data_IF_561561144558
#
_entry.id   IF_561561144558
#
_cell.length_a   1.000
_cell.length_b   1.000
_cell.length_c   1.000
_cell.angle_alpha   90.00
_cell.angle_beta   90.00
_cell.angle_gamma   90.00
#
_symmetry.space_group_name_H-M   'P 1'
#
loop_
_entity.id
_entity.type
_entity.pdbx_description
1 polymer ?
#
# COMPACT_ATOMS: atom_id res chain seq x y z
N UNK A 1 12.23 31.66 24.91
CA UNK A 1 11.56 32.76 25.57
C UNK A 1 10.12 31.72 25.80
N UNK A 2 9.54 32.00 26.99
CA UNK A 2 8.38 31.90 27.70
C UNK A 2 7.23 31.69 26.54
N UNK A 3 5.78 31.15 26.43
CA UNK A 3 4.68 31.26 25.50
C UNK A 3 4.15 32.09 26.41
N UNK A 4 3.37 32.68 25.52
CA UNK A 4 2.02 33.47 26.77
C UNK A 4 0.79 32.84 26.48
N UNK A 5 0.05 32.98 27.66
CA UNK A 5 -0.96 31.86 27.97
C UNK A 5 -2.37 32.02 26.05
N UNK A 6 -2.76 30.69 25.94
CA UNK A 6 -3.06 30.25 25.05
C UNK A 6 -2.28 30.26 23.66
N UNK A 7 -0.70 30.91 23.74
CA UNK A 7 -0.11 30.70 22.92
C UNK A 7 0.17 29.43 21.70
N UNK A 8 0.33 30.25 20.84
CA UNK A 8 0.97 27.88 20.17
C UNK A 8 2.08 28.42 19.22
N UNK A 9 2.43 27.11 19.31
CA UNK A 9 3.85 26.78 18.63
C UNK A 9 4.34 26.23 17.66
N UNK A 10 4.19 26.01 16.59
CA UNK A 10 4.74 25.18 15.83
C UNK A 10 6.52 24.17 15.90
N UNK A 11 6.58 23.45 16.24
CA UNK A 11 7.86 22.76 15.90
C UNK A 11 8.05 22.22 14.61
N UNK A 12 9.60 22.23 13.83
CA UNK A 12 10.33 21.74 13.08
C UNK A 12 9.88 20.28 12.73
N UNK A 13 9.37 19.76 12.11
CA UNK A 13 9.44 18.19 12.00
C UNK A 13 10.35 17.25 12.82
N UNK A 14 10.04 16.71 13.85
CA UNK A 14 10.92 16.15 14.32
C UNK A 14 11.78 14.89 13.99
N UNK A 15 10.75 14.55 13.22
CA UNK A 15 11.99 13.07 12.93
C UNK A 15 13.29 13.87 12.11
N UNK A 16 13.12 15.05 12.03
CA UNK A 16 14.33 15.53 11.32
C UNK A 16 14.85 16.74 11.32
N UNK A 17 14.48 17.11 13.26
CA UNK A 17 14.94 18.18 13.40
C UNK A 17 16.33 18.52 13.25
N UNK A 18 17.39 17.52 13.71
CA UNK A 18 18.62 18.17 13.73
C UNK A 18 19.43 17.43 12.30
N UNK A 19 19.24 16.85 11.40
CA UNK A 19 19.18 16.32 10.14
C UNK A 19 18.28 15.69 9.06
N UNK A 20 18.25 16.64 7.77
CA UNK A 20 16.81 16.74 7.06
C UNK A 20 17.23 14.95 6.59
N UNK A 21 18.81 14.56 6.73
CA UNK A 21 18.95 13.10 5.66
C UNK A 21 18.68 12.10 6.65
N UNK A 22 19.12 12.56 8.07
CA UNK A 22 18.75 11.19 9.40
C UNK A 22 17.97 11.55 10.13
N UNK A 23 16.19 10.34 10.05
CA UNK A 23 15.54 10.76 10.75
C UNK A 23 15.34 10.41 12.11
N UNK A 24 15.01 10.48 13.41
CA UNK A 24 15.37 10.58 14.36
C UNK A 24 16.66 10.69 14.96
N UNK A 25 17.61 11.57 15.01
CA UNK A 25 18.95 12.12 15.44
C UNK A 25 19.05 12.52 16.95
N UNK A 26 17.83 13.07 17.35
CA UNK A 26 17.54 14.35 18.17
C UNK A 26 17.75 13.09 19.43
N UNK A 27 18.53 14.17 20.63
CA UNK A 27 18.80 13.08 21.49
C UNK A 27 17.86 12.74 22.97
N UNK A 28 18.35 12.04 23.52
CA UNK A 28 17.14 10.99 24.46
C UNK A 28 16.91 12.31 25.42
N UNK A 29 17.90 13.39 25.58
CA UNK A 29 18.08 14.27 26.61
C UNK A 29 16.89 15.35 25.66
N UNK A 30 16.45 15.99 25.36
CA UNK A 30 15.68 16.61 24.27
C UNK A 30 14.20 16.14 24.26
N UNK A 31 13.97 14.86 24.49
CA UNK A 31 12.99 14.03 25.25
C UNK A 31 12.46 14.41 26.66
N UNK A 32 13.20 14.40 27.40
CA UNK A 32 13.57 14.21 28.57
C UNK A 32 12.93 15.80 29.14
N UNK A 33 13.45 16.78 28.42
CA UNK A 33 13.44 17.95 28.48
C UNK A 33 12.12 18.50 27.84
N UNK A 34 11.01 18.13 26.37
CA UNK A 34 9.61 18.00 25.92
C UNK A 34 8.92 17.15 27.06
N UNK A 35 9.16 15.73 27.66
CA UNK A 35 8.66 15.26 28.44
C UNK A 35 8.29 16.35 30.35
N UNK A 36 9.08 16.85 30.57
CA UNK A 36 9.22 18.33 31.72
C UNK A 36 8.58 19.06 31.68
N UNK A 37 8.48 19.84 30.09
CA UNK A 37 7.82 20.87 29.74
C UNK A 37 6.13 20.82 29.40
N UNK A 38 5.78 19.19 29.57
CA UNK A 38 4.93 19.38 28.87
C UNK A 38 3.50 18.56 29.84
N UNK A 39 2.58 18.75 30.13
CA UNK A 39 1.82 18.41 31.07
C UNK A 39 0.67 16.98 30.36
N UNK A 40 0.48 17.52 29.31
CA UNK A 40 -0.57 16.74 28.02
C UNK A 40 0.10 15.92 27.07
N UNK A 41 0.18 15.18 26.73
CA UNK A 41 0.34 14.36 25.46
C UNK A 41 -0.57 14.25 24.49
N UNK A 42 -0.77 14.67 23.13
CA UNK A 42 -1.85 13.95 22.37
C UNK A 42 -1.08 13.37 20.83
N UNK A 43 -1.59 12.32 20.97
CA UNK A 43 -0.80 11.57 19.17
C UNK A 43 -2.89 12.21 18.45
N UNK A 44 -2.79 12.56 17.06
CA UNK A 44 -3.01 12.94 16.44
C UNK A 44 -2.91 12.63 14.69
N UNK A 45 -1.24 11.78 14.87
CA UNK A 45 -0.39 11.15 13.78
C UNK A 45 -0.81 9.61 13.47
N UNK A 46 -2.15 9.55 12.63
CA UNK A 46 -2.08 7.84 12.45
C UNK A 46 -1.10 7.48 11.35
N UNK A 47 -0.81 8.67 10.35
CA UNK A 47 0.35 7.57 9.59
C UNK A 47 1.63 7.60 10.03
N UNK A 48 1.98 7.87 11.16
CA UNK A 48 3.38 7.83 11.66
C UNK A 48 3.34 7.09 12.81
N UNK A 49 1.98 6.47 13.42
CA UNK A 49 2.04 5.79 14.77
C UNK A 49 2.61 4.36 14.58
N UNK A 50 2.65 3.58 13.13
CA UNK A 50 3.88 2.42 12.93
C UNK A 50 5.22 2.62 13.43
N UNK A 51 5.76 4.14 13.53
CA UNK A 51 7.11 4.30 13.93
C UNK A 51 7.75 4.17 15.16
N UNK A 52 8.54 3.59 15.17
CA UNK A 52 9.52 3.77 17.24
C UNK A 52 10.16 4.43 17.02
N UNK A 53 9.53 6.02 16.52
CA UNK A 53 10.79 7.13 16.32
C UNK A 53 10.55 7.60 17.90
N UNK A 54 11.45 8.28 18.51
CA UNK A 54 11.62 8.63 20.02
C UNK A 54 9.79 9.48 20.25
N UNK A 55 9.86 10.70 19.62
CA UNK A 55 8.46 11.36 19.70
C UNK A 55 6.93 10.81 19.80
N UNK A 56 7.11 9.35 18.96
CA UNK A 56 5.91 8.69 18.94
C UNK A 56 5.57 7.53 20.11
N UNK A 57 6.82 6.68 20.40
CA UNK A 57 7.22 5.71 21.39
C UNK A 57 7.63 6.42 22.36
N UNK A 58 8.89 7.26 22.72
CA UNK A 58 9.17 7.20 24.01
C UNK A 58 8.37 8.17 25.21
N UNK A 59 8.85 9.55 24.45
CA UNK A 59 7.95 10.53 25.04
C UNK A 59 6.82 9.81 25.21
N UNK A 60 5.62 9.50 24.57
CA UNK A 60 4.59 9.59 25.70
C UNK A 60 4.70 8.42 27.03
N UNK A 61 5.69 7.01 26.73
CA UNK A 61 6.48 5.98 27.60
C UNK A 61 6.85 6.98 28.35
N UNK A 62 7.33 8.01 28.66
CA UNK A 62 8.15 8.35 30.13
C UNK A 62 7.04 9.54 30.52
N UNK A 63 6.26 10.69 29.82
CA UNK A 63 5.05 11.23 30.50
C UNK A 63 4.67 10.29 31.02
N UNK A 64 4.22 9.15 31.02
CA UNK A 64 3.47 8.24 31.80
C UNK A 64 4.05 7.81 33.38
N UNK A 65 5.32 7.04 32.80
CA UNK A 65 5.93 7.26 34.25
C UNK A 65 5.75 8.64 35.02
N UNK A 66 5.79 9.77 34.56
CA UNK A 66 5.54 10.78 35.30
C UNK A 66 4.16 11.55 35.86
N UNK A 67 3.51 10.33 35.21
CA UNK A 67 2.01 10.65 35.74
C UNK A 67 1.71 11.39 35.20
N UNK A 68 1.66 11.77 33.88
CA UNK A 68 1.05 13.01 32.85
C UNK A 68 -0.08 12.12 31.91
N UNK A 69 -1.11 13.07 31.72
CA UNK A 69 -1.48 12.64 30.74
C UNK A 69 -1.50 11.88 29.48
N UNK A 70 -1.73 10.72 28.86
CA UNK A 70 -1.14 10.38 27.51
C UNK A 70 -2.48 10.10 26.57
N UNK A 71 -3.01 10.34 25.54
CA UNK A 71 -4.24 9.88 24.96
C UNK A 71 -4.43 9.89 23.26
N UNK A 72 -5.26 9.62 22.89
CA UNK A 72 -5.21 9.49 21.21
C UNK A 72 -6.06 10.82 20.98
N UNK A 73 -5.69 11.43 20.17
CA UNK A 73 -6.48 12.45 19.78
C UNK A 73 -7.64 12.10 18.61
N UNK A 74 -8.62 12.78 18.57
CA UNK A 74 -9.85 12.76 17.46
C UNK A 74 -9.55 12.29 16.42
N UNK A 75 -8.43 12.37 15.55
CA UNK A 75 -7.68 11.99 14.13
C UNK A 75 -8.03 10.30 14.60
N UNK A 76 -6.75 10.28 15.08
CA UNK A 76 -5.71 8.80 15.63
C UNK A 76 -7.22 8.00 16.26
N UNK A 77 -8.10 8.16 17.01
CA UNK A 77 -8.98 7.83 17.55
C UNK A 77 -10.18 7.81 16.39
N UNK A 78 -10.38 7.98 15.55
CA UNK A 78 -11.23 7.93 14.35
C UNK A 78 -11.18 6.86 13.33
N UNK A 79 -9.57 6.81 13.02
CA UNK A 79 -8.80 6.03 12.28
C UNK A 79 -8.74 4.69 13.26
N UNK A 80 -8.38 4.60 13.88
CA UNK A 80 -8.47 2.87 14.89
C UNK A 80 -10.23 2.61 14.93
N UNK A 81 -10.61 3.59 15.33
CA UNK A 81 -12.60 2.93 15.07
C UNK A 81 -12.89 2.47 13.73
N UNK A 82 -12.75 3.61 13.02
CA UNK A 82 -13.63 3.08 11.58
C UNK A 82 -12.48 1.88 10.93
N UNK A 83 -11.42 1.78 10.90
CA UNK A 83 -10.35 0.60 10.71
C UNK A 83 -10.87 -0.61 11.25
N UNK A 84 -11.00 -0.34 12.75
CA UNK A 84 -11.46 -1.36 13.68
C UNK A 84 -12.44 -1.87 13.39
N UNK A 85 -13.39 -1.09 12.72
CA UNK A 85 -14.94 -1.87 12.47
C UNK A 85 -14.37 -2.06 11.20
N UNK A 86 -14.19 -1.66 10.56
CA UNK A 86 -14.20 -2.44 8.88
C UNK A 86 -13.49 -3.75 9.02
N UNK A 87 -12.07 -4.16 9.90
CA UNK A 87 -11.64 -5.13 9.63
C UNK A 87 -12.47 -6.15 10.48
N UNK A 88 -13.69 -5.73 11.54
CA UNK A 88 -14.03 -7.00 12.21
C UNK A 88 -15.41 -7.42 10.55
N UNK A 89 -15.74 -6.38 10.17
CA UNK A 89 -16.38 -6.69 8.96
C UNK A 89 -15.84 -8.18 7.70
N UNK A 90 -14.73 -7.44 7.65
CA UNK A 90 -14.19 -8.59 6.59
C UNK A 90 -13.64 -9.69 7.32
N UNK A 91 -13.51 -9.73 8.34
CA UNK A 91 -13.90 -11.38 9.34
C UNK A 91 -14.40 -12.06 9.76
N UNK A 92 -15.77 -10.82 9.22
CA UNK A 92 -17.15 -11.47 9.70
C UNK A 92 -17.54 -12.00 7.95
N UNK A 93 -17.11 -11.68 7.28
CA UNK A 93 -17.59 -11.62 5.74
C UNK A 93 -16.57 -11.88 5.06
N UNK A 94 -15.67 -12.65 4.76
CA UNK A 94 -14.36 -12.80 4.46
C UNK A 94 -14.72 -13.34 2.77
N UNK A 95 -15.92 -13.90 2.80
CA UNK A 95 -16.79 -14.24 1.20
C UNK A 95 -17.05 -13.52 0.61
N UNK A 96 -17.20 -12.11 1.45
CA UNK A 96 -18.12 -10.82 0.73
C UNK A 96 -16.54 -10.02 0.60
N UNK A 97 -15.86 -9.79 0.61
CA UNK A 97 -14.72 -8.80 0.70
C UNK A 97 -13.39 -9.11 -0.39
N UNK A 98 -13.16 -7.81 -0.94
CA UNK A 98 -12.32 -8.10 -2.47
C UNK A 98 -11.40 -7.01 -1.52
N UNK A 99 -10.03 -7.66 -1.97
CA UNK A 99 -9.15 -6.67 -1.73
C UNK A 99 -8.41 -6.13 -3.12
N UNK A 100 -8.17 -4.94 -3.12
CA UNK A 100 -7.14 -4.31 -4.46
C UNK A 100 -5.96 -4.24 -3.65
N UNK A 101 -4.48 -4.66 -4.40
CA UNK A 101 -3.43 -4.36 -3.79
C UNK A 101 -2.76 -3.81 -5.19
N UNK A 102 -2.29 -2.12 -4.30
CA UNK A 102 -1.26 -1.74 -5.43
C UNK A 102 0.27 -1.42 -5.29
N UNK A 103 0.72 -0.66 -5.83
CA UNK A 103 2.11 -0.10 -5.56
C UNK A 103 3.16 -0.99 -5.88
N UNK A 104 4.51 -0.60 -5.83
CA UNK A 104 5.62 -0.53 -6.32
C UNK A 104 6.37 -2.46 -5.89
N UNK A 105 6.01 -2.25 -4.58
CA UNK A 105 6.87 -3.60 -3.98
C UNK A 105 5.93 -4.43 -3.40
N UNK A 106 6.14 -5.94 -3.57
CA UNK A 106 5.26 -6.77 -2.88
C UNK A 106 5.94 -7.53 -1.24
N UNK A 107 7.02 -7.09 -1.03
CA UNK A 107 7.52 -6.95 0.79
C UNK A 107 6.56 -6.32 1.15
N UNK A 108 6.61 -4.49 0.66
CA UNK A 108 5.21 -3.57 1.21
C UNK A 108 4.13 -4.38 2.00
N UNK A 109 3.79 -5.27 0.75
CA UNK A 109 2.46 -6.06 1.21
C UNK A 109 2.10 -7.30 1.78
N UNK A 110 3.68 -7.72 1.97
CA UNK A 110 3.64 -9.14 2.06
C UNK A 110 2.63 -9.72 3.06
N UNK A 111 2.80 -9.01 4.28
CA UNK A 111 2.34 -9.42 5.70
C UNK A 111 0.58 -9.17 5.38
N UNK A 112 0.22 -8.19 4.69
CA UNK A 112 -1.52 -7.70 4.39
C UNK A 112 -1.95 -9.04 3.90
N UNK A 113 -1.71 -8.97 2.31
CA UNK A 113 -1.37 -10.38 1.63
C UNK A 113 -1.30 -11.57 1.71
N UNK A 114 -0.83 -12.16 3.00
CA UNK A 114 -0.68 -12.96 3.59
C UNK A 114 -1.97 -13.48 4.69
N UNK A 115 -2.72 -12.02 5.40
CA UNK A 115 -3.19 -11.93 6.58
C UNK A 115 -4.65 -12.24 5.49
N UNK A 116 -4.85 -11.41 4.62
CA UNK A 116 -6.28 -11.51 3.32
C UNK A 116 -6.23 -12.97 3.02
N UNK A 117 -4.77 -13.74 2.23
CA UNK A 117 -5.95 -14.69 1.75
C UNK A 117 -5.47 -16.07 3.34
N UNK A 118 -5.19 -15.85 4.26
CA UNK A 118 -5.02 -16.38 5.60
C UNK A 118 -6.80 -16.25 5.81
N UNK A 119 -7.13 -15.19 5.89
CA UNK A 119 -8.57 -15.19 6.14
C UNK A 119 -9.49 -15.60 5.12
N UNK A 120 -9.03 -16.13 3.77
CA UNK A 120 -10.17 -16.10 2.89
C UNK A 120 -11.08 -15.33 2.44
N UNK A 121 -10.72 -14.42 1.82
CA UNK A 121 -11.43 -12.95 1.28
C UNK A 121 -11.98 -13.71 -0.01
N UNK A 122 -12.98 -13.49 -0.68
CA UNK A 122 -13.63 -13.74 -2.16
C UNK A 122 -12.56 -13.28 -3.10
N UNK A 123 -11.79 -12.53 -3.68
CA UNK A 123 -10.64 -12.25 -4.31
C UNK A 123 -9.69 -11.04 -3.85
N UNK A 124 -8.46 -11.19 -4.68
CA UNK A 124 -7.50 -10.28 -4.42
C UNK A 124 -6.75 -10.03 -5.52
N UNK A 125 -6.99 -8.31 -6.25
CA UNK A 125 -6.88 -7.88 -7.42
C UNK A 125 -5.50 -7.32 -7.04
N UNK A 126 -4.36 -8.02 -7.76
CA UNK A 126 -2.67 -7.33 -8.07
C UNK A 126 -2.54 -6.63 -9.02
N UNK A 127 -1.95 -5.35 -8.67
CA UNK A 127 -2.12 -4.11 -9.49
C UNK A 127 -1.21 -3.59 -9.52
N UNK A 128 -0.58 -2.22 -9.88
CA UNK A 128 0.32 -1.43 -9.85
C UNK A 128 1.73 -2.66 -10.66
N UNK A 129 3.16 -1.40 -9.92
CA UNK A 129 4.04 -2.52 -10.42
C UNK A 129 4.65 -3.43 -10.22
N UNK A 130 4.08 -3.36 -8.67
CA UNK A 130 4.52 -5.03 -8.28
C UNK A 130 3.72 -6.05 -9.03
N UNK A 131 2.72 -5.86 -9.90
CA UNK A 131 2.47 -7.07 -10.71
C UNK A 131 3.23 -7.82 -11.38
N UNK A 132 4.55 -6.93 -12.05
CA UNK A 132 5.47 -7.86 -12.84
C UNK A 132 6.07 -8.84 -12.29
N UNK A 133 6.35 -8.76 -10.50
CA UNK A 133 6.83 -9.71 -9.83
C UNK A 133 6.19 -11.09 -9.97
N UNK A 134 4.85 -10.97 -9.78
CA UNK A 134 3.54 -11.88 -9.71
C UNK A 134 3.89 -12.64 -11.39
N UNK A 135 4.01 -12.30 -12.07
CA UNK A 135 3.88 -12.29 -13.46
C UNK A 135 4.69 -13.03 -13.84
N UNK A 136 6.03 -12.60 -13.34
CA UNK A 136 7.33 -13.43 -13.49
C UNK A 136 7.38 -14.61 -12.67
N UNK A 137 7.38 -14.96 -11.42
CA UNK A 137 6.81 -15.85 -10.58
C UNK A 137 5.83 -16.94 -11.15
N UNK A 138 4.98 -16.39 -11.69
CA UNK A 138 4.04 -17.21 -12.31
C UNK A 138 4.47 -18.28 -13.65
N UNK A 139 5.14 -17.10 -14.29
CA UNK A 139 5.88 -17.90 -15.40
C UNK A 139 7.02 -19.02 -15.01
N UNK A 140 7.97 -18.76 -14.29
CA UNK A 140 9.39 -19.00 -13.65
C UNK A 140 8.72 -20.65 -13.08
N UNK A 141 7.20 -20.41 -12.13
CA UNK A 141 6.65 -21.75 -11.75
C UNK A 141 6.06 -22.86 -13.12
N UNK A 142 5.74 -21.85 -14.11
CA UNK A 142 5.14 -23.34 -14.91
C UNK A 142 6.29 -23.64 -15.79
N UNK A 143 7.07 -23.18 -15.88
CA UNK A 143 8.43 -23.62 -16.21
C UNK A 143 9.35 -25.33 -15.56
N UNK A 144 9.06 -25.30 -13.97
CA UNK A 144 9.71 -25.86 -13.02
C UNK A 144 11.73 -25.49 -13.47
N UNK A 145 11.58 -24.47 -14.09
CA UNK A 145 13.39 -24.11 -13.69
C UNK A 145 13.38 -23.36 -12.68
N UNK A 146 14.60 -23.59 -11.88
CA UNK A 146 15.30 -22.52 -10.60
C UNK A 146 15.65 -21.12 -11.97
N UNK A 147 14.18 -20.22 -10.96
CA UNK A 147 14.91 -18.56 -11.52
C UNK A 147 16.04 -17.72 -11.35
N UNK A 148 16.91 -17.16 -12.09
CA UNK A 148 17.75 -16.57 -12.25
C UNK A 148 17.68 -15.07 -12.86
N UNK A 149 19.06 -14.79 -12.75
CA UNK A 149 18.86 -13.08 -12.92
C UNK A 149 18.91 -13.03 -14.53
N UNK A 150 18.85 -13.93 -15.51
CA UNK A 150 18.73 -14.37 -16.83
C UNK A 150 17.44 -14.45 -16.93
N UNK A 151 16.41 -15.06 -16.05
CA UNK A 151 15.16 -14.69 -16.51
C UNK A 151 14.13 -13.37 -16.34
N UNK A 152 14.65 -12.77 -15.88
CA UNK A 152 14.34 -11.03 -15.54
C UNK A 152 14.30 -10.55 -17.18
N UNK A 153 13.53 -9.56 -17.64
CA UNK A 153 13.46 -9.28 -18.80
C UNK A 153 14.10 -7.53 -18.94
N UNK A 154 15.48 -7.49 -19.40
CA UNK A 154 16.23 -6.58 -19.41
C UNK A 154 15.86 -5.25 -18.88
N UNK A 155 14.26 -4.87 -19.30
CA UNK A 155 13.89 -3.40 -19.24
C UNK A 155 13.46 -3.21 -17.90
N UNK A 156 13.08 -4.48 -17.34
CA UNK A 156 12.51 -4.28 -15.46
C UNK A 156 14.41 -4.35 -14.49
N UNK A 157 15.20 -4.88 -15.34
CA UNK A 157 16.47 -4.60 -14.83
C UNK A 157 17.59 -3.38 -14.55
N UNK A 158 17.66 -2.82 -13.34
CA UNK A 158 18.59 -1.97 -13.42
C UNK A 158 20.25 -2.13 -13.60
N UNK A 159 20.90 -1.01 -13.79
CA UNK A 159 22.54 -0.89 -13.77
C UNK A 159 22.86 -1.02 -12.41
N UNK A 160 21.95 -1.03 -11.48
CA UNK A 160 22.35 -1.54 -9.93
C UNK A 160 21.99 -3.09 -9.68
N UNK A 161 23.16 -3.43 -9.14
CA UNK A 161 22.60 -4.58 -8.81
C UNK A 161 22.30 -5.37 -7.45
N UNK A 162 22.03 -4.19 -6.05
CA UNK A 162 21.65 -4.28 -5.60
C UNK A 162 20.33 -3.98 -5.81
N UNK A 163 19.71 -3.47 -6.84
CA UNK A 163 18.29 -3.28 -6.45
C UNK A 163 17.76 -4.36 -7.65
N UNK A 164 18.48 -5.31 -8.46
CA UNK A 164 18.27 -6.41 -9.25
C UNK A 164 18.11 -7.16 -7.95
N UNK A 165 19.05 -7.82 -7.14
CA UNK A 165 19.03 -8.76 -6.22
C UNK A 165 17.78 -8.33 -5.70
N UNK A 166 17.02 -6.93 -5.02
CA UNK A 166 15.87 -6.30 -4.56
C UNK A 166 14.87 -6.99 -5.78
N UNK A 167 14.88 -6.75 -6.34
CA UNK A 167 13.86 -7.38 -7.14
C UNK A 167 13.47 -8.76 -7.53
N UNK A 168 14.47 -9.52 -7.45
CA UNK A 168 14.46 -10.85 -7.53
C UNK A 168 13.49 -11.38 -6.11
N UNK A 169 14.35 -10.85 -4.66
CA UNK A 169 13.37 -11.16 -3.71
C UNK A 169 11.70 -10.97 -4.04
N UNK A 170 11.59 -9.86 -4.30
CA UNK A 170 10.16 -9.32 -4.46
C UNK A 170 9.71 -10.23 -5.52
N UNK A 171 10.71 -11.11 -6.32
CA UNK A 171 9.83 -12.45 -7.22
C UNK A 171 9.36 -13.35 -6.20
N UNK A 172 10.33 -13.91 -5.23
CA UNK A 172 10.19 -15.17 -4.85
C UNK A 172 9.44 -14.69 -3.51
N UNK A 173 9.23 -13.13 -3.11
CA UNK A 173 7.85 -13.42 -2.14
C UNK A 173 6.63 -13.32 -2.88
N UNK A 174 6.08 -13.19 -4.36
CA UNK A 174 5.56 -12.90 -5.13
C UNK A 174 5.26 -14.58 -5.16
N UNK A 175 6.47 -15.31 -5.37
CA UNK A 175 6.05 -16.95 -5.66
C UNK A 175 5.56 -17.33 -4.04
N UNK A 176 5.87 -17.10 -3.18
CA UNK A 176 4.79 -17.25 -1.79
C UNK A 176 3.60 -17.38 -1.53
N UNK A 177 3.60 -16.36 -2.25
CA UNK A 177 2.09 -15.58 -2.01
C UNK A 177 1.05 -16.36 -3.37
N UNK A 178 1.42 -16.77 -3.79
CA UNK A 178 0.96 -17.25 -5.26
C UNK A 178 0.40 -19.12 -4.39
N UNK A 179 1.54 -19.49 -4.33
CA UNK A 179 1.32 -20.91 -3.20
C UNK A 179 0.23 -20.91 -2.36
N UNK A 180 0.61 -19.83 -1.60
CA UNK A 180 -0.63 -19.35 -0.05
C UNK A 180 -1.73 -19.64 -0.43
N UNK A 181 -1.99 -18.58 -1.68
CA UNK A 181 -3.04 -18.34 -2.47
C UNK A 181 -4.18 -19.57 -2.63
N UNK A 182 -3.15 -20.34 -3.76
CA UNK A 182 -3.86 -22.16 -4.21
C UNK A 182 -4.47 -22.92 -3.15
N UNK A 183 -3.09 -22.67 -1.96
CA UNK A 183 -3.04 -23.47 -0.92
C UNK A 183 -4.90 -23.36 -0.17
N UNK A 184 -4.90 -21.91 0.03
CA UNK A 184 -5.90 -21.52 0.51
C UNK A 184 -7.47 -21.50 -0.52
N UNK A 185 -7.52 -21.54 -1.52
CA UNK A 185 -8.18 -21.57 -2.93
C UNK A 185 -9.03 -20.03 -2.97
N UNK A 186 -7.96 -18.54 -2.54
CA UNK A 186 -8.53 -17.26 -2.17
C UNK A 186 -7.55 -17.26 -4.09
N UNK A 187 -8.72 -16.43 -4.75
CA UNK A 187 -8.69 -16.33 -5.97
C UNK A 187 -7.39 -14.97 -6.41
N UNK A 188 -6.25 -15.04 -7.06
CA UNK A 188 -5.29 -13.57 -7.40
C UNK A 188 -6.03 -13.41 -8.51
N UNK A 189 -6.48 -12.16 -8.30
CA UNK A 189 -6.69 -11.86 -10.18
C UNK A 189 -5.92 -10.62 -10.65
N UNK A 190 -5.24 -11.38 -11.86
CA UNK A 190 -4.03 -10.25 -12.51
C UNK A 190 -4.80 -9.31 -13.68
N UNK A 191 -4.27 -7.73 -14.11
CA UNK A 191 -4.85 -7.38 -15.36
C UNK A 191 -4.65 -8.44 -16.51
N UNK A 192 -5.58 -7.88 -17.21
CA UNK A 192 -5.74 -9.01 -18.73
C UNK A 192 -4.71 -7.92 -19.70
N UNK A 193 -5.50 -6.53 -19.56
CA UNK A 193 -4.58 -5.62 -20.73
C UNK A 193 -3.92 -4.54 -19.91
N UNK A 194 -3.24 -3.72 -20.45
CA UNK A 194 -2.42 -3.17 -19.83
C UNK A 194 -1.91 -2.14 -20.91
N UNK A 195 -1.88 -0.37 -20.00
CA UNK A 195 -1.45 0.65 -20.72
C UNK A 195 0.09 0.67 -20.51
N UNK A 196 1.16 0.88 -21.23
CA UNK A 196 2.35 0.90 -21.45
C UNK A 196 2.66 1.96 -22.68
N UNK A 197 4.11 2.03 -22.40
CA UNK A 197 4.90 2.94 -23.22
C UNK A 197 5.98 1.77 -23.73
N UNK A 198 6.48 2.04 -24.59
CA UNK A 198 8.09 1.57 -25.69
C UNK A 198 8.90 1.71 -24.62
N UNK A 199 9.89 1.25 -25.03
CA UNK A 199 11.71 1.62 -24.67
C UNK A 199 11.93 3.30 -24.53
N UNK A 200 11.34 3.45 -26.06
CA UNK A 200 11.99 4.23 -26.54
C UNK A 200 11.04 5.70 -26.43
N UNK A 201 9.98 5.44 -25.45
CA UNK A 201 9.23 6.81 -25.12
C UNK A 201 7.93 7.02 -26.68
N UNK A 202 7.66 6.22 -27.08
CA UNK A 202 6.76 6.57 -27.66
C UNK A 202 5.38 6.55 -27.27
N UNK A 203 4.43 6.95 -28.00
CA UNK A 203 2.80 7.09 -27.32
C UNK A 203 2.40 6.28 -27.04
N UNK A 204 1.53 6.57 -25.54
CA UNK A 204 1.06 5.23 -24.97
C UNK A 204 0.02 4.29 -26.08
N UNK A 205 0.33 3.00 -25.32
CA UNK A 205 -0.85 2.09 -26.33
C UNK A 205 -1.18 1.45 -25.31
N UNK A 206 -2.43 0.24 -25.80
CA UNK A 206 -2.52 -0.63 -25.42
C UNK A 206 -2.15 -2.20 -25.18
N UNK A 207 -2.04 -3.20 -24.77
CA UNK A 207 -1.57 -4.44 -25.10
C UNK A 207 -2.60 -5.36 -23.86
N UNK A 208 -3.25 -6.13 -25.53
CA UNK A 208 -4.03 -7.40 -24.84
C UNK A 208 -3.02 -8.63 -24.46
N UNK A 209 -3.10 -8.52 -22.88
CA UNK A 209 -2.49 -9.98 -22.87
C UNK A 209 -1.15 -9.57 -22.00
N UNK A 210 -0.24 -10.35 -21.37
CA UNK A 210 1.41 -10.32 -20.86
C UNK A 210 1.83 -9.13 -21.55
N UNK A 211 2.74 -8.13 -21.09
CA UNK A 211 3.04 -7.72 -22.00
C UNK A 211 4.52 -8.00 -22.53
N UNK A 212 4.92 -7.64 -23.29
CA UNK A 212 6.26 -8.50 -23.61
C UNK A 212 7.37 -7.39 -23.05
N UNK A 213 7.54 -7.68 -21.78
CA UNK A 213 8.89 -6.92 -21.00
C UNK A 213 10.36 -6.25 -21.57
N UNK A 214 10.62 -6.66 -22.35
CA UNK A 214 11.65 -6.93 -23.12
C UNK A 214 11.48 -5.59 -23.90
N UNK A 215 10.37 -5.02 -24.49
CA UNK A 215 9.91 -3.78 -25.50
C UNK A 215 9.21 -2.96 -24.66
N UNK A 216 8.46 -3.24 -23.24
CA UNK A 216 7.42 -2.46 -22.96
C UNK A 216 7.79 -2.09 -21.83
N UNK A 217 7.20 -0.84 -20.83
CA UNK A 217 7.18 -0.88 -19.88
C UNK A 217 5.41 -0.62 -19.63
N UNK A 218 4.98 -0.99 -18.57
CA UNK A 218 3.37 -1.01 -17.84
C UNK A 218 3.50 0.05 -17.26
N UNK A 219 2.10 0.80 -17.30
CA UNK A 219 2.40 2.16 -16.85
C UNK A 219 0.97 2.43 -15.77
N UNK A 220 0.03 1.85 -16.60
CA UNK A 220 -1.65 1.48 -15.84
C UNK A 220 -2.22 0.56 -16.12
N UNK A 221 -3.47 0.17 -15.58
CA UNK A 221 -4.16 -0.41 -16.12
C UNK A 221 -5.25 -0.57 -17.33
N UNK A 222 -5.41 -1.50 -18.10
CA UNK A 222 -5.65 -1.33 -19.10
C UNK A 222 -7.16 -1.68 -19.24
N UNK A 223 -8.49 -1.18 -19.97
CA UNK A 223 -9.74 -0.87 -20.10
C UNK A 223 -10.55 -2.25 -20.05
N UNK A 224 -9.90 -3.08 -20.13
CA UNK A 224 -10.21 -4.43 -20.04
C UNK A 224 -10.22 -4.83 -18.51
N UNK A 225 -9.19 -4.58 -18.00
CA UNK A 225 -8.62 -5.18 -16.48
C UNK A 225 -9.52 -4.26 -15.88
N UNK A 226 -9.77 -2.64 -16.19
CA UNK A 226 -11.01 -1.87 -15.16
C UNK A 226 -12.55 -2.06 -15.29
N UNK A 227 -13.01 -2.76 -16.48
CA UNK A 227 -14.13 -3.33 -16.39
C UNK A 227 -14.06 -4.63 -15.91
N UNK A 228 -13.17 -5.87 -15.64
CA UNK A 228 -12.98 -6.94 -15.40
C UNK A 228 -13.01 -6.49 -13.78
N UNK A 229 -12.78 -5.37 -13.32
CA UNK A 229 -12.68 -5.16 -11.59
C UNK A 229 -13.73 -4.93 -11.31
N UNK A 230 -14.17 -3.37 -11.88
CA UNK A 230 -15.70 -2.84 -11.80
C UNK A 230 -16.81 -4.33 -11.90
N UNK A 231 -16.92 -5.21 -12.71
CA UNK A 231 -17.50 -6.07 -13.15
C UNK A 231 -17.81 -7.14 -11.79
N UNK A 232 -16.51 -7.62 -11.13
CA UNK A 232 -16.28 -8.36 -10.01
C UNK A 232 -16.25 -7.72 -8.51
N UNK A 233 -15.91 -6.08 -8.59
CA UNK A 233 -16.65 -5.39 -7.31
C UNK A 233 -18.25 -5.87 -7.07
N UNK A 234 -19.45 -5.27 -8.12
CA UNK A 234 -20.24 -4.82 -8.26
C UNK A 234 -21.16 -6.50 -8.71
N UNK A 235 -20.59 -7.94 -8.34
CA UNK A 235 -21.04 -8.73 -8.44
C UNK A 235 -21.95 -9.14 -7.35
N UNK A 236 -22.37 -10.05 -7.38
CA UNK A 236 -23.32 -10.20 -5.74
C UNK A 236 -22.84 -10.64 -4.70
N UNK A 237 -23.31 -9.85 -3.43
CA UNK A 237 -22.37 -10.43 -2.63
C UNK A 237 -21.04 -9.89 -2.38
N UNK A 238 -20.59 -8.81 -3.12
CA UNK A 238 -19.03 -7.90 -2.31
C UNK A 238 -19.89 -6.90 -1.50
N UNK A 239 -19.73 -6.79 -0.52
CA UNK A 239 -20.13 -5.98 1.17
C UNK A 239 -18.75 -5.01 0.88
N UNK A 240 -17.72 -5.89 1.05
CA UNK A 240 -16.10 -4.62 1.23
C UNK A 240 -15.23 -4.75 0.09
N UNK A 241 -14.34 -3.66 0.20
CA UNK A 241 -13.28 -3.23 -0.62
C UNK A 241 -12.27 -3.18 0.66
N UNK A 242 -11.70 -3.69 0.21
CA UNK A 242 -9.77 -2.66 0.78
C UNK A 242 -8.87 -2.44 -0.28
N UNK A 243 -8.55 -1.46 -0.47
CA UNK A 243 -7.60 -0.85 -1.26
C UNK A 243 -6.26 -0.60 -0.94
N UNK A 244 -5.18 -1.01 -0.84
CA UNK A 244 -4.18 -0.15 -0.56
C UNK A 244 -2.91 0.03 -1.66
N UNK A 245 -2.95 0.90 -2.07
CA UNK A 245 -1.80 1.31 -2.92
C UNK A 245 -2.17 2.04 -4.48
N UNK A 246 -1.85 2.49 -5.01
CA UNK A 246 -2.00 2.68 -6.66
C UNK A 246 -1.72 2.02 -7.32
N UNK A 247 -2.85 2.31 -8.36
CA UNK A 247 -2.70 1.01 -9.62
C UNK A 247 -2.02 1.21 -10.76
N UNK A 248 -1.67 2.19 -11.04
CA UNK A 248 -0.57 3.26 -12.34
C UNK A 248 0.36 4.00 -11.79
N UNK A 249 0.88 4.25 -12.50
CA UNK A 249 2.13 5.63 -12.21
C UNK A 249 1.42 6.90 -11.95
N UNK A 250 0.46 7.00 -11.53
CA UNK A 250 0.11 8.37 -10.99
C UNK A 250 0.60 9.78 -11.35
N UNK A 251 2.15 9.64 -10.41
CA UNK A 251 2.87 10.42 -10.47
C UNK A 251 4.17 10.71 -11.29
N UNK A 252 4.08 9.99 -12.64
CA UNK A 252 4.97 9.80 -13.83
C UNK A 252 5.18 11.97 -14.33
N UNK A 253 6.34 12.28 -14.67
CA UNK A 253 6.19 13.91 -14.49
C UNK A 253 6.21 14.09 -15.72
N UNK A 254 5.50 13.51 -16.95
CA UNK A 254 4.75 13.67 -17.94
C UNK A 254 3.82 13.54 -18.67
N UNK A 255 3.08 13.06 -17.15
CA UNK A 255 1.53 12.31 -17.85
C UNK A 255 0.95 12.24 -16.75
N UNK A 256 -0.32 12.69 -16.41
CA UNK A 256 -1.34 12.32 -15.37
C UNK A 256 -2.58 11.09 -16.10
N UNK A 257 -2.05 10.48 -17.26
CA UNK A 257 -2.80 9.38 -17.74
C UNK A 257 -2.56 8.39 -17.54
N UNK A 258 -1.87 8.02 -16.71
CA UNK A 258 -1.65 7.04 -15.80
C UNK A 258 -1.99 6.65 -14.33
N UNK A 259 -3.22 7.45 -14.08
CA UNK A 259 -3.67 7.64 -12.56
C UNK A 259 -5.04 6.69 -13.14
N UNK A 260 -5.61 6.77 -14.52
CA UNK A 260 -6.85 6.33 -14.84
C UNK A 260 -7.67 5.52 -14.35
N UNK A 261 -7.40 4.26 -14.37
CA UNK A 261 -7.70 3.07 -13.47
C UNK A 261 -7.82 2.99 -12.36
N UNK A 262 -7.14 3.87 -11.45
CA UNK A 262 -7.11 4.27 -10.06
C UNK A 262 -8.19 5.05 -10.01
N UNK A 263 -8.49 6.18 -10.31
CA UNK A 263 -8.96 6.87 -10.76
C UNK A 263 -10.53 6.55 -11.01
N UNK A 264 -10.92 5.31 -12.34
CA UNK A 264 -12.19 4.79 -12.46
C UNK A 264 -12.66 3.96 -11.31
N UNK A 265 -11.90 3.22 -10.41
CA UNK A 265 -12.01 2.30 -10.02
C UNK A 265 -12.55 3.04 -8.49
N UNK A 266 -11.89 4.31 -8.06
CA UNK A 266 -12.47 4.94 -6.85
C UNK A 266 -13.58 5.33 -7.03
N UNK A 267 -13.83 6.21 -8.01
CA UNK A 267 -15.42 6.68 -8.51
C UNK A 267 -16.56 5.57 -8.50
N UNK A 268 -16.11 4.36 -8.52
CA UNK A 268 -17.05 3.25 -9.10
C UNK A 268 -17.35 3.10 -7.15
N UNK A 269 -16.15 2.86 -6.30
CA UNK A 269 -16.33 2.90 -5.02
C UNK A 269 -17.14 3.56 -3.93
N UNK A 270 -16.83 5.08 -4.55
CA UNK A 270 -17.31 5.93 -3.79
C UNK A 270 -19.19 5.66 -4.28
N UNK A 271 -19.65 5.57 -5.45
CA UNK A 271 -20.94 6.26 -5.94
C UNK A 271 -21.40 4.46 -5.23
N UNK A 272 -20.55 3.58 -5.83
CA UNK A 272 -21.55 2.33 -4.51
C UNK A 272 -21.67 2.58 -3.24
N UNK A 273 -20.64 3.17 -2.70
CA UNK A 273 -20.94 3.56 -0.61
C UNK A 273 -21.99 4.46 -0.80
N UNK A 274 -22.30 5.46 -1.63
CA UNK A 274 -23.95 6.15 -1.22
C UNK A 274 -24.48 5.49 -2.03
N UNK A 275 -24.65 4.77 -3.14
CA UNK A 275 -26.45 4.20 -3.17
C UNK A 275 -26.72 2.84 -2.49
N UNK A 276 -25.49 2.16 -1.93
CA UNK A 276 -25.58 0.66 -1.40
C UNK A 276 -25.33 0.71 0.07
N UNK A 277 -26.06 0.66 1.52
CA UNK A 277 -25.84 0.98 2.99
C UNK A 277 -25.42 -0.36 3.08
N UNK A 278 -25.30 -1.62 2.62
CA UNK A 278 -24.19 -2.62 3.06
C UNK A 278 -22.83 -2.41 2.59
N UNK A 279 -22.74 -1.95 1.46
CA UNK A 279 -20.80 -1.36 1.04
C UNK A 279 -20.63 -1.01 2.03
N UNK A 280 -19.24 -0.99 1.68
CA UNK A 280 -18.04 -0.38 2.72
C UNK A 280 -16.49 -0.47 2.24
N UNK A 281 -16.20 0.81 1.59
CA UNK A 281 -14.72 0.53 1.16
C UNK A 281 -13.50 1.48 1.95
N UNK A 282 -12.40 0.56 2.00
CA UNK A 282 -11.18 1.49 2.61
C UNK A 282 -10.68 1.61 1.48
N UNK A 283 -9.68 2.70 1.48
CA UNK A 283 -8.61 3.32 0.62
C UNK A 283 -7.56 4.15 1.14
N UNK A 284 -6.55 3.37 1.21
CA UNK A 284 -4.74 3.36 1.98
C UNK A 284 -3.89 3.65 1.16
N UNK A 285 -3.46 4.25 1.12
CA UNK A 285 -1.73 4.20 0.40
C UNK A 285 -0.92 5.42 0.93
#
# INVERSE_FOLDING_TARGET
>A
KRMPPGGIKFLPNLRYLLDPSKPDTYSKEFIYELANVSDVYINCAFGCSHRTTKSIKMLPQLMKTQNKLVVAGTLLNQEITNLGNFGRRIISKPNKTVVIAGGAKVSDKLSVLKQFVHTGVKAIFIGGKMVNAFLIARKAKSKMIPFGLSDIPRTLLSTNEEKNQTFINEINLAGEILDFSNDKKVNLIFPEDYKCVDAFKAPTFFVESEPDFEKVLQLDLGPKTIENFKNTILSDGVENVFWNGPLGAYDHPNNNDYAEGSLELAQLLFEEALTNQNFSAVIGG
#
